data_IF_638885231944
#
_entry.id   IF_638885231944
#
_cell.length_a   1.000
_cell.length_b   1.000
_cell.length_c   1.000
_cell.angle_alpha   90.00
_cell.angle_beta   90.00
_cell.angle_gamma   90.00
#
_symmetry.space_group_name_H-M   'P 1'
#
loop_
_entity.id
_entity.type
_entity.pdbx_description
1 polymer ?
#
# COMPACT_ATOMS: atom_id res chain seq x y z
N UNK A 1 7.25 25.43 4.86
CA UNK A 1 7.29 24.11 5.06
C UNK A 1 7.24 23.58 6.27
N UNK A 2 5.78 22.89 6.88
CA UNK A 2 5.71 22.22 8.20
C UNK A 2 6.33 20.98 8.50
N UNK A 3 7.61 20.78 8.30
CA UNK A 3 8.28 19.03 8.45
C UNK A 3 8.19 19.31 9.85
N UNK A 4 7.37 18.11 9.84
CA UNK A 4 7.85 17.08 11.39
C UNK A 4 8.85 17.24 12.36
N UNK A 5 8.78 17.50 13.35
CA UNK A 5 10.31 16.78 14.35
C UNK A 5 10.91 16.41 13.88
N UNK A 6 12.14 16.68 13.49
CA UNK A 6 13.44 16.26 12.31
C UNK A 6 12.87 15.79 11.47
N UNK A 7 12.75 16.18 10.11
CA UNK A 7 12.63 15.94 8.78
C UNK A 7 11.87 14.82 8.50
N UNK A 8 10.95 14.38 9.61
CA UNK A 8 10.17 13.05 9.60
C UNK A 8 8.76 13.75 8.65
N UNK A 9 8.23 12.38 7.86
CA UNK A 9 6.88 13.36 7.78
C UNK A 9 5.71 12.25 9.09
N UNK A 10 5.26 13.28 9.24
CA UNK A 10 4.11 13.27 10.28
C UNK A 10 3.28 11.70 9.52
N UNK A 11 2.12 11.05 10.48
CA UNK A 11 1.73 9.94 10.26
C UNK A 11 0.46 10.59 9.31
N UNK A 12 -0.04 12.06 9.87
CA UNK A 12 -1.15 12.69 8.79
C UNK A 12 -0.79 12.93 7.78
N UNK A 13 0.38 13.40 7.33
CA UNK A 13 1.06 13.55 5.98
C UNK A 13 1.15 12.45 5.19
N UNK A 14 1.35 11.31 5.33
CA UNK A 14 1.40 10.00 5.22
C UNK A 14 0.03 9.36 4.76
N UNK A 15 -0.79 9.58 5.41
CA UNK A 15 -2.71 9.22 4.86
C UNK A 15 -2.23 9.47 3.37
N UNK A 16 -3.15 8.83 2.78
CA UNK A 16 -3.40 8.32 1.28
C UNK A 16 -3.81 9.48 0.81
N UNK A 17 -4.88 10.59 0.79
CA UNK A 17 -5.83 11.49 0.42
C UNK A 17 -4.91 12.72 1.06
N UNK A 18 -4.30 12.94 2.27
CA UNK A 18 -3.28 13.86 2.58
C UNK A 18 -1.91 13.95 1.65
N UNK A 19 -1.56 12.70 1.65
CA UNK A 19 -0.48 12.75 0.45
C UNK A 19 -0.80 12.97 -0.82
N UNK A 20 -1.79 12.75 -1.17
CA UNK A 20 -2.14 12.88 -2.70
C UNK A 20 -2.06 14.03 -2.89
N UNK A 21 -2.75 15.08 -2.29
CA UNK A 21 -3.09 16.71 -2.20
C UNK A 21 -2.03 17.24 -2.02
N UNK A 22 -0.68 16.76 -1.26
CA UNK A 22 0.23 17.19 -0.96
C UNK A 22 0.89 17.23 -2.10
N UNK A 23 1.32 15.97 -2.50
CA UNK A 23 2.14 15.90 -4.13
C UNK A 23 1.34 17.37 -5.10
N UNK A 24 0.28 16.84 -5.24
CA UNK A 24 -0.44 17.77 -6.08
C UNK A 24 -0.16 19.32 -5.83
N UNK A 25 -0.18 19.57 -4.91
CA UNK A 25 0.40 21.15 -4.31
C UNK A 25 1.69 21.19 -4.25
N UNK A 26 2.47 19.92 -4.54
CA UNK A 26 4.03 20.18 -4.84
C UNK A 26 5.00 20.59 -3.05
N UNK A 27 4.06 20.34 -2.52
CA UNK A 27 4.58 20.41 -0.85
C UNK A 27 5.22 19.04 -0.09
N UNK A 28 4.67 17.87 -0.52
CA UNK A 28 5.67 16.67 -0.82
C UNK A 28 5.97 16.56 -2.41
N UNK A 29 7.44 15.58 -2.42
CA UNK A 29 7.74 15.44 -4.02
C UNK A 29 7.40 13.67 -3.64
N UNK A 30 7.54 13.13 -4.83
CA UNK A 30 7.22 11.77 -5.24
C UNK A 30 8.82 10.96 -4.80
N UNK A 31 9.64 11.49 -4.96
CA UNK A 31 11.17 11.18 -4.46
C UNK A 31 11.00 10.91 -2.86
N UNK A 32 10.55 12.02 -2.09
CA UNK A 32 10.14 11.55 -0.58
C UNK A 32 9.06 10.48 -0.32
N UNK A 33 8.14 10.28 -1.01
CA UNK A 33 7.14 9.50 -0.43
C UNK A 33 7.67 8.01 -0.93
N UNK A 34 8.16 8.05 -2.12
CA UNK A 34 9.35 6.75 -2.38
C UNK A 34 10.32 6.10 -1.79
N UNK A 35 10.83 6.88 -1.16
CA UNK A 35 12.23 7.10 0.15
C UNK A 35 11.33 6.41 0.85
N UNK A 36 10.31 6.84 1.33
CA UNK A 36 9.77 6.34 2.50
C UNK A 36 9.06 4.73 2.66
N UNK A 37 8.15 4.74 1.76
CA UNK A 37 7.85 3.37 1.17
C UNK A 37 8.92 2.63 1.23
N UNK A 38 10.11 2.64 0.28
CA UNK A 38 11.04 1.45 0.12
C UNK A 38 11.64 1.78 1.61
N UNK A 39 11.55 2.31 2.89
CA UNK A 39 12.29 2.04 4.27
C UNK A 39 11.24 1.09 4.90
N UNK A 40 9.65 1.12 4.53
CA UNK A 40 8.61 -0.07 5.40
C UNK A 40 9.31 -1.40 5.08
N UNK A 41 9.13 -1.93 6.29
CA UNK A 41 9.51 -3.21 6.20
C UNK A 41 8.21 -4.33 5.53
N UNK A 42 9.21 -4.94 4.89
CA UNK A 42 8.05 -6.30 4.62
C UNK A 42 7.28 -7.29 5.67
N UNK A 43 6.23 -6.93 5.55
CA UNK A 43 5.27 -7.81 6.97
C UNK A 43 4.01 -8.59 6.38
N UNK A 44 3.85 -8.34 4.57
CA UNK A 44 2.82 -9.72 4.28
C UNK A 44 2.90 -10.77 4.58
N UNK A 45 4.01 -11.41 5.22
CA UNK A 45 4.15 -12.68 5.68
C UNK A 45 3.38 -12.86 7.19
N UNK A 46 3.57 -11.46 7.85
CA UNK A 46 3.13 -11.61 9.06
C UNK A 46 1.52 -11.28 9.22
N UNK A 47 0.36 -11.01 8.45
CA UNK A 47 -0.90 -10.94 8.24
C UNK A 47 -1.34 -12.44 8.90
N UNK A 48 -2.21 -12.07 9.67
CA UNK A 48 -2.80 -13.30 10.56
C UNK A 48 -4.41 -13.43 9.35
N UNK A 49 -4.59 -14.57 8.69
CA UNK A 49 -5.72 -14.68 7.61
C UNK A 49 -7.34 -14.81 8.70
N UNK A 50 -8.10 -13.61 8.85
CA UNK A 50 -8.98 -13.52 9.46
C UNK A 50 -10.32 -14.34 8.55
N UNK A 51 -10.66 -15.19 9.21
CA UNK A 51 -11.67 -16.05 8.48
C UNK A 51 -13.18 -15.42 8.63
N UNK A 52 -13.70 -14.15 8.04
CA UNK A 52 -14.33 -13.07 8.08
C UNK A 52 -15.28 -13.34 7.40
N UNK A 53 -16.24 -13.89 6.58
CA UNK A 53 -17.25 -13.69 5.70
C UNK A 53 -17.44 -12.44 5.17
N UNK A 54 -16.94 -12.20 4.22
CA UNK A 54 -17.12 -11.27 3.40
C UNK A 54 -18.62 -10.54 2.93
N UNK A 55 -18.98 -9.69 3.69
CA UNK A 55 -20.64 -9.85 3.36
C UNK A 55 -20.47 -9.45 1.73
N UNK A 56 -20.22 -8.59 1.41
CA UNK A 56 -19.98 -8.12 -0.21
C UNK A 56 -19.94 -9.35 -0.73
N UNK A 57 -19.03 -10.20 -0.88
CA UNK A 57 -19.08 -11.54 -1.93
C UNK A 57 -20.01 -12.94 -1.68
N UNK A 58 -21.29 -12.22 -0.66
CA UNK A 58 -22.33 -13.62 -0.08
C UNK A 58 -22.08 -14.42 0.04
N UNK A 59 -21.15 -14.62 1.16
CA UNK A 59 -21.20 -16.09 1.51
C UNK A 59 -20.36 -17.73 1.23
N UNK A 60 -19.38 -17.14 0.47
CA UNK A 60 -18.58 -18.29 -0.30
C UNK A 60 -17.36 -17.66 -0.46
N UNK A 61 -16.54 -16.69 -0.01
CA UNK A 61 -15.42 -16.40 -0.41
C UNK A 61 -13.83 -16.81 0.56
N UNK A 62 -13.86 -18.30 0.92
CA UNK A 62 -13.14 -19.27 1.08
C UNK A 62 -12.51 -20.09 -0.12
N UNK A 63 -12.73 -19.60 -1.00
CA UNK A 63 -11.59 -20.18 -2.15
C UNK A 63 -9.96 -19.37 -1.45
N UNK A 64 -8.94 -20.40 -1.84
CA UNK A 64 -7.92 -19.77 -1.52
C UNK A 64 -7.68 -18.58 -2.92
N UNK A 65 -6.75 -17.60 -2.73
CA UNK A 65 -6.29 -16.66 -3.36
C UNK A 65 -5.32 -17.63 -4.61
N UNK A 66 -5.88 -17.68 -5.45
CA UNK A 66 -5.43 -18.09 -6.63
C UNK A 66 -4.47 -17.35 -7.48
N UNK A 67 -3.32 -16.97 -7.25
CA UNK A 67 -2.71 -16.79 -7.93
C UNK A 67 -2.75 -16.31 -9.53
N UNK A 68 -2.80 -15.31 -9.87
CA UNK A 68 -2.80 -15.68 -11.47
C UNK A 68 -1.34 -16.33 -12.04
N UNK A 69 -1.41 -17.45 -12.48
CA UNK A 69 -0.41 -18.01 -13.86
C UNK A 69 0.14 -16.92 -14.43
N UNK A 70 1.09 -16.48 -14.67
CA UNK A 70 1.47 -15.65 -15.43
C UNK A 70 1.49 -16.55 -16.79
N UNK A 71 0.95 -16.32 -17.77
CA UNK A 71 1.01 -16.99 -19.02
C UNK A 71 2.27 -16.77 -19.63
N UNK A 72 3.05 -18.18 -19.10
CA UNK A 72 4.77 -17.66 -19.90
C UNK A 72 4.22 -17.77 -21.94
N UNK A 73 3.44 -16.91 -22.68
CA UNK A 73 3.65 -16.52 -23.85
C UNK A 73 5.12 -16.56 -24.05
N UNK A 74 5.57 -16.82 -24.68
CA UNK A 74 6.83 -16.73 -25.01
C UNK A 74 7.39 -18.09 -25.70
N UNK A 75 6.68 -18.74 -26.53
CA UNK A 75 7.19 -20.16 -27.12
C UNK A 75 7.97 -18.79 -28.90
N UNK A 76 8.81 -18.73 -29.59
CA UNK A 76 8.88 -18.84 -30.54
C UNK A 76 10.76 -19.95 -30.65
#
# INVERSE_FOLDING_TARGET
>A
MTVGEKGKLTELQLDRRVRERLLASGTLSAATIETHLASLPDVEEQAETIAVDQPALGGAAHAPRVEPELDDEGSE
#
